data_IF_656455080527
#
_entry.id   IF_656455080527
#
_cell.length_a   1.000
_cell.length_b   1.000
_cell.length_c   1.000
_cell.angle_alpha   90.00
_cell.angle_beta   90.00
_cell.angle_gamma   90.00
#
_symmetry.space_group_name_H-M   'P 1'
#
loop_
_entity.id
_entity.type
_entity.pdbx_description
1 polymer ?
#
# COMPACT_ATOMS: atom_id res chain seq x y z
N UNK A 1 19.47 66.85 -12.73
CA UNK A 1 19.77 65.26 -12.47
C UNK A 1 18.56 64.16 -13.50
N UNK A 2 19.59 63.27 -14.40
CA UNK A 2 19.41 62.70 -15.00
C UNK A 2 17.93 61.16 -14.64
N UNK A 3 17.43 60.33 -14.89
CA UNK A 3 17.25 59.82 -16.23
C UNK A 3 15.95 59.72 -16.75
N UNK A 4 15.33 59.60 -17.85
CA UNK A 4 14.71 59.35 -18.94
C UNK A 4 14.62 57.93 -19.23
N UNK A 5 13.23 57.28 -19.51
CA UNK A 5 12.70 56.16 -20.16
C UNK A 5 11.81 56.21 -19.66
N UNK A 6 10.66 56.12 -20.92
CA UNK A 6 10.47 54.87 -21.93
C UNK A 6 9.63 54.10 -21.26
N UNK A 7 8.40 53.07 -21.59
CA UNK A 7 7.67 53.16 -23.08
C UNK A 7 5.98 52.77 -22.82
N UNK A 8 5.34 53.54 -23.15
CA UNK A 8 3.72 53.10 -23.60
C UNK A 8 4.04 52.18 -24.49
N UNK A 9 3.89 50.63 -24.34
CA UNK A 9 2.92 49.55 -25.10
C UNK A 9 2.18 48.67 -24.38
N UNK A 10 1.08 48.98 -24.48
CA UNK A 10 -0.16 47.84 -24.45
C UNK A 10 0.28 47.10 -25.75
N UNK A 11 0.55 45.67 -25.68
CA UNK A 11 1.12 44.65 -27.25
C UNK A 11 -0.40 43.72 -26.25
N UNK A 12 -1.29 43.56 -26.99
CA UNK A 12 -2.27 42.76 -27.46
C UNK A 12 -2.56 41.40 -26.81
N UNK A 13 -3.41 41.17 -26.50
CA UNK A 13 -4.11 39.64 -25.56
C UNK A 13 -3.55 38.46 -26.31
N UNK A 14 -2.48 37.80 -25.65
CA UNK A 14 -2.64 36.60 -26.35
C UNK A 14 -3.91 35.83 -26.27
N UNK A 15 -4.11 34.97 -27.29
CA UNK A 15 -5.61 34.16 -27.21
C UNK A 15 -5.65 33.20 -26.09
N UNK A 16 -6.63 33.79 -25.09
CA UNK A 16 -6.76 32.52 -24.42
C UNK A 16 -7.07 31.11 -25.37
N UNK A 17 -5.94 30.32 -24.72
CA UNK A 17 -6.06 28.88 -25.20
C UNK A 17 -6.59 28.40 -23.93
N UNK A 18 -7.47 27.60 -24.21
CA UNK A 18 -8.34 26.84 -23.08
C UNK A 18 -7.56 25.71 -22.35
N UNK A 19 -7.55 25.61 -21.23
CA UNK A 19 -6.28 24.95 -20.38
C UNK A 19 -6.53 23.08 -20.47
N UNK A 20 -5.63 22.84 -21.44
CA UNK A 20 -5.12 21.45 -22.01
C UNK A 20 -4.50 20.96 -20.41
N UNK A 21 -5.64 19.98 -19.82
CA UNK A 21 -5.30 18.98 -18.50
C UNK A 21 -4.48 18.63 -18.46
N UNK A 22 -3.13 19.09 -17.62
CA UNK A 22 -1.78 18.47 -17.30
C UNK A 22 -0.31 19.43 -17.89
N UNK A 23 -0.56 20.80 -18.55
CA UNK A 23 0.60 21.90 -18.41
C UNK A 23 0.35 22.63 -17.17
N UNK A 24 1.43 22.89 -16.60
CA UNK A 24 1.80 24.00 -15.71
C UNK A 24 0.93 25.36 -16.41
N UNK A 25 0.14 25.90 -16.03
CA UNK A 25 -0.51 27.01 -16.57
C UNK A 25 0.30 28.16 -16.30
N UNK A 26 1.47 28.46 -15.35
CA UNK A 26 2.14 29.56 -15.47
C UNK A 26 3.56 29.54 -15.56
N UNK A 27 4.04 30.11 -16.46
CA UNK A 27 6.01 30.09 -15.75
C UNK A 27 6.45 30.24 -14.61
N UNK A 28 5.69 31.13 -13.89
CA UNK A 28 5.79 31.15 -12.41
C UNK A 28 5.72 29.94 -11.89
N UNK A 29 5.72 29.15 -12.27
CA UNK A 29 5.52 27.52 -11.20
C UNK A 29 6.72 26.88 -10.97
N UNK A 30 7.64 27.05 -11.91
CA UNK A 30 9.09 26.18 -11.94
C UNK A 30 9.83 27.21 -10.58
N UNK A 31 9.71 28.43 -10.03
CA UNK A 31 10.30 29.25 -9.02
C UNK A 31 9.90 28.59 -7.61
N UNK A 32 8.50 27.89 -7.67
CA UNK A 32 7.40 26.99 -6.43
C UNK A 32 8.07 25.98 -6.35
N UNK A 33 8.86 25.34 -7.54
CA UNK A 33 9.34 24.18 -7.06
C UNK A 33 10.69 24.14 -6.91
N UNK A 34 11.31 25.20 -6.18
CA UNK A 34 12.30 25.12 -6.25
C UNK A 34 12.31 25.69 -4.65
N UNK A 35 11.39 26.14 -4.33
CA UNK A 35 11.20 26.63 -2.73
C UNK A 35 11.30 25.59 -2.05
N UNK A 36 11.59 25.38 -0.59
CA UNK A 36 11.58 24.43 0.25
C UNK A 36 9.93 23.81 0.42
N UNK A 37 9.04 24.83 0.51
CA UNK A 37 7.70 24.06 0.39
C UNK A 37 7.42 23.30 -0.77
N UNK A 38 7.73 23.94 -2.19
CA UNK A 38 7.46 22.86 -3.67
C UNK A 38 8.52 21.63 -3.19
N UNK A 39 9.27 21.97 -2.97
CA UNK A 39 10.34 20.29 -2.76
C UNK A 39 9.53 19.24 -1.50
N UNK A 40 9.11 20.20 -0.66
CA UNK A 40 7.97 19.36 0.33
C UNK A 40 6.51 18.93 -0.35
N UNK A 41 6.31 19.29 -0.72
CA UNK A 41 5.26 19.01 -1.67
C UNK A 41 5.18 18.13 -2.54
N UNK A 42 6.27 18.40 -3.71
CA UNK A 42 6.91 16.93 -4.86
C UNK A 42 7.12 15.89 -3.71
N UNK A 43 7.82 16.06 -2.77
CA UNK A 43 8.64 14.39 -1.79
C UNK A 43 7.03 14.00 -1.21
N UNK A 44 6.00 14.82 -1.12
CA UNK A 44 5.19 14.18 -0.37
C UNK A 44 4.15 13.47 -1.24
N UNK A 45 4.14 13.73 -2.53
CA UNK A 45 3.18 12.95 -3.82
C UNK A 45 4.16 12.01 -4.47
N UNK A 46 5.27 11.87 -4.22
CA UNK A 46 6.56 10.46 -4.12
C UNK A 46 5.81 9.37 -4.26
N UNK A 47 6.21 8.37 -4.72
CA UNK A 47 5.43 6.50 -4.34
C UNK A 47 6.52 6.08 -3.94
N UNK A 48 6.53 5.66 -2.85
CA UNK A 48 6.99 4.85 -1.91
C UNK A 48 6.84 3.59 -2.12
N UNK A 49 7.29 2.70 -1.56
CA UNK A 49 7.01 1.26 -1.45
C UNK A 49 7.28 0.56 -0.07
N UNK A 50 6.55 -0.16 0.03
CA UNK A 50 6.07 -0.89 1.53
C UNK A 50 6.42 -2.55 1.20
N UNK A 51 7.18 -3.45 1.73
CA UNK A 51 7.98 -4.42 1.75
C UNK A 51 6.54 -5.33 3.24
N UNK A 52 6.19 -6.35 3.33
CA UNK A 52 5.51 -6.65 3.92
C UNK A 52 5.24 -8.05 3.84
N UNK A 53 5.24 -9.21 4.96
CA UNK A 53 5.11 -10.60 5.36
C UNK A 53 3.80 -11.01 6.00
N UNK A 54 3.34 -11.70 5.13
CA UNK A 54 1.91 -11.59 5.84
C UNK A 54 1.72 -13.15 6.06
N UNK A 55 1.91 -13.76 7.76
CA UNK A 55 1.90 -15.47 8.24
C UNK A 55 0.62 -15.21 8.52
N UNK A 56 0.07 -16.89 8.07
CA UNK A 56 -1.12 -17.49 8.47
C UNK A 56 -0.87 -18.44 9.52
N UNK A 57 -1.63 -18.84 10.28
CA UNK A 57 -1.15 -20.20 11.22
C UNK A 57 -2.78 -20.95 11.28
N UNK A 58 -3.19 -21.54 11.56
CA UNK A 58 -4.24 -22.67 11.76
C UNK A 58 -4.08 -24.06 12.45
N UNK A 59 -4.66 -24.48 12.77
CA UNK A 59 -4.91 -26.45 12.92
C UNK A 59 -5.73 -27.07 11.58
N UNK A 60 -4.43 -28.12 11.09
CA UNK A 60 -5.30 -28.58 10.33
C UNK A 60 -4.62 -28.42 8.55
N UNK A 61 -5.40 -29.00 7.78
CA UNK A 61 -4.80 -28.66 6.18
C UNK A 61 -5.04 -27.94 5.62
N UNK A 62 -4.08 -26.60 5.04
CA UNK A 62 -4.46 -25.61 4.16
C UNK A 62 -4.47 -26.59 2.73
N UNK A 63 -6.09 -25.69 2.61
CA UNK A 63 -5.94 -26.07 0.90
C UNK A 63 -5.39 -25.22 -0.27
N UNK A 64 -4.54 -25.96 -1.54
CA UNK A 64 -3.94 -25.15 -2.34
C UNK A 64 -5.08 -24.14 -2.57
N UNK A 65 -5.00 -22.69 -3.08
CA UNK A 65 -5.11 -21.60 -3.71
C UNK A 65 -4.54 -21.32 -4.67
N UNK A 66 -5.38 -20.64 -5.61
CA UNK A 66 -5.02 -20.06 -7.17
C UNK A 66 -4.09 -18.61 -6.36
N UNK A 67 -3.16 -18.24 -7.04
CA UNK A 67 -2.27 -17.17 -6.60
C UNK A 67 -2.93 -15.69 -6.51
N UNK A 68 -3.99 -15.28 -8.13
CA UNK A 68 -4.89 -14.23 -7.96
C UNK A 68 -5.80 -14.48 -6.85
N UNK A 69 -6.26 -15.13 -6.13
CA UNK A 69 -7.34 -15.52 -5.48
C UNK A 69 -7.17 -15.26 -3.91
N UNK A 70 -5.52 -15.86 -3.85
CA UNK A 70 -4.66 -14.74 -2.58
C UNK A 70 -4.54 -13.43 -2.45
N UNK A 71 -3.70 -12.99 -3.89
CA UNK A 71 -3.66 -11.57 -4.28
C UNK A 71 -4.64 -10.72 -4.07
N UNK A 72 -6.44 -11.35 -4.71
CA UNK A 72 -7.33 -10.41 -4.17
C UNK A 72 -7.64 -10.22 -2.94
N UNK A 73 -7.91 -11.39 -2.04
CA UNK A 73 -8.12 -11.52 -0.82
C UNK A 73 -7.11 -10.50 -0.02
N UNK A 74 -6.07 -10.72 0.13
CA UNK A 74 -4.70 -9.44 0.89
C UNK A 74 -5.29 -8.48 0.17
N UNK A 75 -5.79 -7.73 -1.10
CA UNK A 75 -6.57 -6.46 -1.31
C UNK A 75 -7.24 -5.93 -0.10
N UNK A 76 -8.30 -6.95 -0.47
CA UNK A 76 -9.51 -6.37 0.12
C UNK A 76 -9.42 -6.67 1.72
N UNK A 77 -8.58 -7.23 2.51
CA UNK A 77 -8.15 -6.97 3.83
C UNK A 77 -7.68 -5.89 4.13
N UNK A 78 -6.87 -5.31 3.35
CA UNK A 78 -5.80 -4.10 3.30
C UNK A 78 -7.23 -2.98 2.67
N UNK A 79 -7.78 -3.53 2.00
CA UNK A 79 -8.89 -2.07 1.55
C UNK A 79 -10.02 -1.90 2.96
N UNK A 80 -10.05 -3.11 3.68
CA UNK A 80 -11.39 -3.25 4.72
C UNK A 80 -10.17 -2.30 5.90
N UNK A 81 -9.29 -3.02 6.11
CA UNK A 81 -8.38 -1.83 7.30
C UNK A 81 -8.14 -0.29 7.41
N UNK A 82 -8.16 0.01 5.88
CA UNK A 82 -7.76 1.05 5.37
C UNK A 82 -9.23 1.69 5.79
N UNK A 83 -10.35 1.50 5.38
CA UNK A 83 -11.91 1.87 5.41
C UNK A 83 -12.26 2.06 7.15
N UNK A 84 -11.83 0.88 7.49
CA UNK A 84 -12.17 0.45 8.99
C UNK A 84 -11.27 1.40 10.29
N UNK A 85 -9.73 2.07 9.87
CA UNK A 85 -9.10 3.24 10.62
C UNK A 85 -9.19 4.68 10.27
N UNK A 86 -9.33 5.03 9.27
CA UNK A 86 -9.36 6.10 8.19
C UNK A 86 -10.12 6.52 7.51
N UNK A 87 -11.68 6.07 7.12
CA UNK A 87 -12.59 5.66 6.70
C UNK A 87 -12.51 5.73 5.43
N UNK A 88 -13.71 5.95 4.58
CA UNK A 88 -13.73 5.71 3.20
C UNK A 88 -14.45 7.47 2.99
N UNK A 89 -14.19 8.37 1.35
CA UNK A 89 -14.45 9.09 0.64
C UNK A 89 -15.12 8.67 -0.85
N UNK A 90 -16.80 9.23 -0.33
CA UNK A 90 -17.57 8.69 -1.55
C UNK A 90 -17.30 7.33 -1.65
N UNK A 91 -16.79 6.69 -0.75
CA UNK A 91 -17.26 5.12 -1.04
C UNK A 91 -15.85 4.40 -1.89
N UNK A 92 -14.83 5.06 -1.28
CA UNK A 92 -13.44 4.69 -1.91
C UNK A 92 -12.41 4.92 -0.42
N UNK A 93 -11.65 3.94 -0.43
CA UNK A 93 -10.90 4.20 0.69
C UNK A 93 -9.90 5.57 0.77
N UNK A 94 -9.86 6.03 1.55
CA UNK A 94 -8.73 7.24 1.65
C UNK A 94 -7.55 7.43 1.56
N UNK A 95 -6.99 6.00 1.12
CA UNK A 95 -5.47 5.62 0.74
C UNK A 95 -5.65 5.34 -0.19
N UNK A 96 -4.62 5.64 -1.31
CA UNK A 96 -4.93 4.81 -2.29
C UNK A 96 -3.47 3.99 -2.53
N UNK A 97 -3.71 2.86 -2.94
CA UNK A 97 -2.27 2.10 -3.12
C UNK A 97 -2.63 0.58 -4.05
N UNK A 98 -1.34 0.26 -4.80
CA UNK A 98 -1.09 -0.92 -5.32
C UNK A 98 -0.52 -1.91 -4.93
N UNK A 99 -1.26 -3.52 -4.66
CA UNK A 99 -0.55 -4.51 -4.73
C UNK A 99 0.15 -5.01 -5.87
N UNK A 100 1.81 -4.91 -5.56
CA UNK A 100 2.43 -4.74 -6.67
C UNK A 100 3.10 -6.72 -6.77
N UNK A 101 2.99 -7.37 -5.58
CA UNK A 101 3.34 -8.06 -5.99
C UNK A 101 2.77 -9.44 -4.18
N UNK A 102 2.21 -10.46 -4.09
CA UNK A 102 1.98 -11.27 -3.57
C UNK A 102 2.31 -12.72 -4.06
N UNK A 103 2.94 -12.90 -3.12
CA UNK A 103 3.86 -14.46 -3.31
C UNK A 103 3.70 -15.43 -2.15
N UNK A 104 3.69 -16.62 -2.28
CA UNK A 104 4.10 -17.71 -1.08
C UNK A 104 5.72 -17.62 -0.89
N UNK A 105 5.57 -17.17 -0.10
CA UNK A 105 7.67 -17.93 0.36
C UNK A 105 7.12 -19.29 1.27
N UNK A 106 7.76 -20.36 0.21
CA UNK A 106 8.26 -21.51 0.62
C UNK A 106 8.99 -21.68 1.30
N UNK A 107 8.61 -21.97 2.52
CA UNK A 107 9.37 -22.15 4.23
C UNK A 107 9.69 -23.56 3.78
N UNK A 108 10.61 -24.08 3.97
CA UNK A 108 11.05 -25.22 4.29
C UNK A 108 10.15 -25.30 5.59
N UNK A 109 9.28 -26.39 5.63
CA UNK A 109 8.95 -26.69 6.98
C UNK A 109 9.80 -26.85 7.84
N UNK A 110 9.05 -25.66 9.03
CA UNK A 110 9.86 -25.45 10.21
C UNK A 110 10.54 -26.94 10.64
N UNK A 111 11.29 -27.59 10.94
CA UNK A 111 11.34 -28.30 11.95
C UNK A 111 11.63 -27.87 13.64
N UNK A 112 9.95 -28.35 14.06
CA UNK A 112 9.65 -28.05 14.99
C UNK A 112 8.23 -27.65 15.63
N UNK A 113 7.47 -27.95 14.27
CA UNK A 113 6.03 -27.90 14.07
C UNK A 113 5.30 -29.52 13.99
N UNK A 114 6.36 -30.57 14.65
CA UNK A 114 6.03 -31.37 14.61
C UNK A 114 5.10 -32.14 16.09
N UNK A 115 5.35 -31.20 17.20
CA UNK A 115 5.28 -31.66 18.49
C UNK A 115 3.77 -31.23 19.43
N UNK A 116 2.79 -30.64 18.70
CA UNK A 116 1.17 -30.80 19.10
C UNK A 116 0.66 -30.17 18.39
N UNK A 117 -0.33 -31.23 17.66
CA UNK A 117 -1.08 -30.89 16.97
C UNK A 117 -1.40 -29.97 15.30
N UNK A 118 -0.95 -31.03 13.97
CA UNK A 118 0.06 -30.12 12.84
C UNK A 118 -0.64 -28.69 12.90
N UNK A 119 -0.32 -27.46 13.42
CA UNK A 119 -0.44 -26.45 13.24
C UNK A 119 0.51 -26.23 11.63
N UNK A 120 -0.17 -25.90 10.74
CA UNK A 120 -0.25 -25.43 9.31
C UNK A 120 0.42 -24.02 9.10
N UNK A 121 1.67 -23.29 8.57
CA UNK A 121 1.93 -22.19 8.58
C UNK A 121 2.02 -21.79 7.30
N UNK A 122 1.41 -21.18 6.48
CA UNK A 122 1.87 -19.88 5.05
C UNK A 122 2.56 -18.90 5.21
N UNK A 123 3.40 -18.36 4.56
CA UNK A 123 3.76 -16.94 4.73
C UNK A 123 3.61 -16.26 2.97
N UNK A 124 3.38 -15.21 2.99
CA UNK A 124 3.32 -14.23 1.75
C UNK A 124 3.94 -13.25 2.16
N UNK A 125 5.13 -13.10 0.99
CA UNK A 125 5.51 -11.64 0.72
C UNK A 125 4.54 -10.37 -0.24
N UNK A 126 4.29 -9.27 0.39
CA UNK A 126 4.19 -8.48 -0.38
C UNK A 126 4.72 -7.48 -0.54
N UNK A 127 4.34 -6.93 -1.86
CA UNK A 127 4.50 -5.58 -2.37
C UNK A 127 3.64 -4.25 -2.60
N UNK A 128 3.31 -3.55 -1.63
CA UNK A 128 2.69 -2.39 -1.88
C UNK A 128 3.33 -1.33 -2.15
N UNK A 129 2.77 -0.36 -3.37
CA UNK A 129 2.83 0.73 -3.59
C UNK A 129 2.19 1.85 -3.43
N UNK A 130 2.64 3.49 -2.74
CA UNK A 130 1.43 4.24 -2.44
C UNK A 130 1.94 5.84 -2.05
N UNK A 131 1.81 6.64 -2.08
CA UNK A 131 2.05 8.08 -2.11
C UNK A 131 2.70 8.00 -0.26
N UNK A 132 3.88 8.64 -0.73
CA UNK A 132 4.85 8.87 0.32
C UNK A 132 3.94 9.48 1.36
N UNK A 133 3.49 10.50 1.61
CA UNK A 133 2.44 10.92 2.34
C UNK A 133 1.58 9.74 3.69
N UNK A 134 1.20 9.00 3.18
CA UNK A 134 0.41 7.86 3.63
C UNK A 134 1.11 6.23 3.90
N UNK A 135 2.56 6.55 4.34
CA UNK A 135 3.32 5.34 4.22
C UNK A 135 2.90 4.99 5.79
N UNK A 136 2.70 6.20 6.74
CA UNK A 136 2.71 5.68 8.24
C UNK A 136 1.48 4.83 8.74
N UNK A 137 0.17 5.96 8.18
CA UNK A 137 -0.90 4.99 8.04
C UNK A 137 -1.74 3.85 7.67
N UNK A 138 -0.37 3.67 6.37
CA UNK A 138 -0.69 1.88 5.67
C UNK A 138 0.22 1.37 6.52
N UNK A 139 1.01 1.51 7.25
CA UNK A 139 2.35 0.50 8.19
C UNK A 139 1.10 0.55 9.05
N UNK A 140 0.89 1.43 9.73
CA UNK A 140 -0.74 1.38 10.54
C UNK A 140 -1.68 0.56 10.28
N UNK A 141 -2.33 0.16 9.36
CA UNK A 141 -3.38 -0.46 8.76
C UNK A 141 -2.91 -2.10 8.70
N UNK A 142 -1.41 -2.54 8.24
CA UNK A 142 -1.26 -3.63 7.97
C UNK A 142 -1.05 -3.94 8.87
N UNK A 143 -0.15 -3.28 10.29
CA UNK A 143 -0.26 -4.55 11.66
C UNK A 143 -1.62 -4.28 12.31
N UNK A 144 -2.48 -3.72 12.11
CA UNK A 144 -3.57 -4.03 12.37
C UNK A 144 -4.39 -5.10 11.98
N UNK A 145 -3.98 -5.65 10.92
CA UNK A 145 -4.86 -6.80 10.24
C UNK A 145 -4.44 -8.40 11.18
N UNK A 146 -5.60 -8.63 11.18
CA UNK A 146 -5.48 -9.90 12.58
C UNK A 146 -6.31 -10.83 11.94
N UNK A 147 -6.74 -12.19 12.62
CA UNK A 147 -7.87 -13.02 12.07
C UNK A 147 -9.21 -12.18 12.72
N UNK A 148 -9.02 -11.57 13.95
CA UNK A 148 -10.53 -10.76 13.97
C UNK A 148 -10.73 -9.41 13.70
N UNK A 149 -9.26 -9.10 12.55
CA UNK A 149 -10.08 -7.78 12.13
C UNK A 149 -8.99 -7.79 11.02
N UNK A 150 -9.88 -7.32 10.22
CA UNK A 150 -10.25 -7.73 8.17
C UNK A 150 -9.34 -8.64 7.92
N UNK A 151 -8.60 -9.83 8.20
CA UNK A 151 -7.60 -11.23 7.99
C UNK A 151 -8.79 -11.91 7.63
N UNK A 152 -10.17 -12.38 8.11
CA UNK A 152 -10.97 -12.72 7.72
C UNK A 152 -11.02 -12.78 6.46
N UNK A 153 -11.05 -12.05 5.42
CA UNK A 153 -11.05 -12.34 3.72
C UNK A 153 -9.64 -13.01 3.40
N UNK A 154 -9.00 -12.88 4.33
CA UNK A 154 -7.73 -13.96 3.62
C UNK A 154 -8.14 -15.72 4.43
N UNK A 155 -7.89 -15.63 5.57
CA UNK A 155 -8.95 -16.47 6.13
C UNK A 155 -9.90 -17.41 5.31
N UNK A 156 -10.81 -16.89 4.93
CA UNK A 156 -11.47 -17.02 3.98
C UNK A 156 -11.34 -18.19 3.05
N UNK A 157 -10.11 -17.78 2.50
CA UNK A 157 -9.50 -18.94 1.17
C UNK A 157 -9.26 -20.41 1.45
N UNK A 158 -8.83 -19.91 3.09
CA UNK A 158 -8.13 -21.84 3.41
C UNK A 158 -8.58 -22.38 4.16
N UNK A 159 -9.88 -21.40 4.84
CA UNK A 159 -10.58 -22.25 5.65
C UNK A 159 -11.88 -22.61 4.67
N UNK A 160 -12.37 -24.07 4.94
CA UNK A 160 -13.94 -24.04 4.00
C UNK A 160 -14.77 -23.42 5.03
N UNK A 161 -16.34 -23.10 4.94
CA UNK A 161 -17.46 -22.31 5.17
C UNK A 161 -17.73 -23.04 6.45
N UNK A 162 -17.72 -24.39 6.01
CA UNK A 162 -17.88 -25.22 7.01
C UNK A 162 -17.12 -26.26 7.78
N UNK A 163 -15.97 -25.39 8.35
CA UNK A 163 -14.74 -25.60 8.98
C UNK A 163 -15.27 -25.35 10.82
N UNK A 164 -15.05 -26.64 11.19
CA UNK A 164 -15.23 -26.39 12.82
C UNK A 164 -15.64 -25.32 13.61
N UNK A 165 -15.80 -24.60 14.83
CA UNK A 165 -15.41 -23.37 15.53
C UNK A 165 -14.26 -23.00 15.81
N UNK A 166 -13.41 -24.56 16.43
CA UNK A 166 -12.62 -24.79 17.03
C UNK A 166 -11.26 -24.28 16.46
N UNK A 167 -11.61 -24.77 15.17
CA UNK A 167 -10.51 -24.86 13.78
C UNK A 167 -10.14 -23.14 13.41
N UNK A 168 -11.49 -22.63 13.19
CA UNK A 168 -11.71 -21.40 12.98
C UNK A 168 -11.58 -20.26 14.00
N UNK A 169 -11.21 -20.65 15.54
CA UNK A 169 -11.09 -19.71 16.45
C UNK A 169 -8.97 -20.25 16.96
N UNK A 170 -9.05 -21.37 16.16
CA UNK A 170 -7.34 -21.39 16.23
C UNK A 170 -6.53 -20.73 15.27
N UNK A 171 -7.29 -19.73 14.14
CA UNK A 171 -6.61 -19.42 13.48
C UNK A 171 -6.41 -18.03 13.30
N UNK A 172 -4.55 -17.88 13.14
CA UNK A 172 -4.24 -16.72 13.06
C UNK A 172 -3.60 -16.29 11.71
N UNK A 173 -4.03 -14.81 12.07
CA UNK A 173 -3.04 -14.05 10.69
C UNK A 173 -2.56 -12.61 11.68
N UNK A 174 -1.23 -12.45 10.88
CA UNK A 174 -0.18 -11.12 11.28
C UNK A 174 0.50 -10.77 10.02
N UNK A 175 0.32 -9.93 9.94
CA UNK A 175 1.35 -8.97 8.45
C UNK A 175 2.18 -7.98 9.31
N UNK A 176 3.37 -8.50 9.31
CA UNK A 176 4.60 -7.79 9.40
C UNK A 176 5.06 -7.04 7.80
N UNK A 177 5.34 -5.91 8.67
CA UNK A 177 6.29 -4.80 7.42
C UNK A 177 7.79 -4.71 8.00
N UNK A 178 8.71 -5.60 6.89
CA UNK A 178 9.93 -5.33 6.95
C UNK A 178 10.41 -4.42 6.49
N UNK A 179 9.97 -3.16 5.41
CA UNK A 179 10.95 -2.27 4.88
C UNK A 179 10.09 -1.41 4.05
N UNK A 180 10.55 -0.14 4.19
CA UNK A 180 9.67 1.25 3.42
C UNK A 180 11.09 1.75 2.46
N UNK A 181 10.68 2.03 0.75
CA UNK A 181 11.67 2.38 0.48
C UNK A 181 11.19 3.19 -0.91
N UNK A 182 12.18 3.97 -1.45
CA UNK A 182 11.64 4.94 -2.49
C UNK A 182 11.97 4.15 -3.92
N UNK A 183 12.31 3.12 -3.90
CA UNK A 183 12.72 2.28 -4.99
C UNK A 183 12.80 1.11 -4.91
N UNK A 184 11.85 0.17 -5.80
CA UNK A 184 11.91 -0.94 -5.60
C UNK A 184 13.18 -2.34 -5.09
N UNK A 185 14.12 -1.73 -6.16
CA UNK A 185 14.98 -2.42 -6.16
C UNK A 185 16.09 -2.38 -4.62
N UNK A 186 15.96 -0.78 -3.93
CA UNK A 186 16.20 -0.49 -2.81
C UNK A 186 15.73 -1.43 -2.11
N UNK A 187 14.87 -2.32 -1.94
CA UNK A 187 13.84 -3.63 -1.31
C UNK A 187 14.44 -4.79 -1.52
N UNK A 188 15.03 -4.73 -2.73
CA UNK A 188 15.05 -6.52 -3.49
C UNK A 188 16.84 -6.60 -2.59
N UNK A 189 17.28 -5.14 -2.88
CA UNK A 189 18.90 -5.70 -2.41
C UNK A 189 19.16 -5.62 -0.84
N UNK A 190 18.10 -5.42 0.19
CA UNK A 190 18.16 -5.65 1.60
C UNK A 190 17.45 -6.77 1.98
N UNK A 191 17.30 -7.97 0.99
CA UNK A 191 17.33 -9.52 1.33
C UNK A 191 18.27 -10.46 1.05
#
# INVERSE_FOLDING_TARGET
MYSKGAIEVLSEGDPECPPLIGRPTRPHAHHLACRPLGKRQAEMVRTAYICAETRIAFVGSLTDTDEKAVAYAHRRAITAAVGDLFGNISGAPLLAFDLLKCTEVKTGRTEGAEKLGEIEERRFSLLIALQRAHVNEMVTALSMITAGFCGGEILCLFMAPTAPPEVRASARVLVDVLGVAEAPTSLVSAK
#
